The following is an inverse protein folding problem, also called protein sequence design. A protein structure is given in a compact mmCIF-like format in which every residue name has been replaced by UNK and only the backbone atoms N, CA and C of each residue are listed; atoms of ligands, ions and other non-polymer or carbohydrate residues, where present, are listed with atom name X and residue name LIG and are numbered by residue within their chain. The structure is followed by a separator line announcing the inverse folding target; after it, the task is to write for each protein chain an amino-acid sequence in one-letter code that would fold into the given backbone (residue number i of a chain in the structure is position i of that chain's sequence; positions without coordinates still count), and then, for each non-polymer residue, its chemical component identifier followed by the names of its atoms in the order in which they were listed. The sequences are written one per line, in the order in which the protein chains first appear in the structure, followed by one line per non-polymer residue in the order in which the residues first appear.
data_IF_392790341704
#
_entry.id   IF_392790341704
#
_cell.length_a   1.000
_cell.length_b   1.000
_cell.length_c   1.000
_cell.angle_alpha   90.00
_cell.angle_beta   90.00
_cell.angle_gamma   90.00
#
_symmetry.space_group_name_H-M   'P 1'
#
loop_
_entity.id
_entity.type
_entity.pdbx_description
1 polymer ?
#
# COMPACT_ATOMS: atom_id res chain seq x y z
N UNK A 1 -19.05 43.32 -63.41
CA UNK A 1 -17.39 42.76 -63.00
C UNK A 1 -17.71 43.16 -61.23
N UNK A 2 -16.98 42.55 -60.10
CA UNK A 2 -16.64 42.60 -58.73
C UNK A 2 -17.98 43.14 -57.67
N UNK A 3 -18.69 42.34 -57.04
CA UNK A 3 -19.06 41.83 -55.63
C UNK A 3 -17.96 42.63 -54.51
N UNK A 4 -18.80 42.40 -53.42
CA UNK A 4 -18.30 42.61 -52.12
C UNK A 4 -19.48 43.33 -50.94
N UNK A 5 -20.54 42.24 -50.94
CA UNK A 5 -21.38 42.15 -49.43
C UNK A 5 -20.45 41.90 -48.11
N UNK A 6 -20.56 42.52 -47.63
CA UNK A 6 -19.42 42.13 -46.01
C UNK A 6 -21.13 42.08 -45.35
N UNK A 7 -21.01 40.80 -44.39
CA UNK A 7 -21.83 40.30 -43.46
C UNK A 7 -21.71 39.31 -43.38
N UNK A 8 -21.11 38.50 -42.13
CA UNK A 8 -21.42 37.51 -41.41
C UNK A 8 -20.09 37.23 -40.80
N UNK A 9 -19.54 37.66 -39.08
CA UNK A 9 -19.06 37.28 -38.28
C UNK A 9 -19.59 37.31 -36.85
N UNK A 10 -20.78 37.47 -36.91
CA UNK A 10 -21.74 37.40 -35.35
C UNK A 10 -22.54 36.35 -34.87
N UNK A 11 -21.98 34.93 -35.35
CA UNK A 11 -23.04 33.99 -35.11
C UNK A 11 -22.28 32.80 -34.37
N UNK A 12 -21.40 32.65 -34.86
CA UNK A 12 -20.19 31.22 -34.41
C UNK A 12 -20.04 31.34 -33.28
N UNK A 13 -19.75 32.61 -32.37
CA UNK A 13 -19.63 32.42 -31.00
C UNK A 13 -20.26 31.91 -29.35
N UNK A 14 -21.36 31.67 -30.32
CA UNK A 14 -22.52 31.36 -28.97
C UNK A 14 -23.06 29.82 -29.13
N UNK A 15 -22.54 29.04 -30.33
CA UNK A 15 -23.13 27.44 -30.40
C UNK A 15 -22.13 26.69 -29.64
N UNK A 16 -20.79 27.42 -29.35
CA UNK A 16 -19.36 26.38 -28.74
C UNK A 16 -19.61 26.63 -27.02
N UNK A 17 -20.17 27.53 -26.55
CA UNK A 17 -20.65 27.44 -25.27
C UNK A 17 -21.17 26.62 -24.44
N UNK A 18 -22.69 26.14 -25.60
CA UNK A 18 -23.82 25.21 -25.03
C UNK A 18 -23.36 24.02 -25.14
N UNK A 19 -22.55 23.51 -25.93
CA UNK A 19 -22.02 22.03 -26.05
C UNK A 19 -20.51 21.79 -24.82
N UNK A 20 -20.24 22.68 -24.23
CA UNK A 20 -19.26 21.82 -22.95
C UNK A 20 -20.23 22.26 -21.77
N UNK A 21 -21.31 22.93 -21.76
CA UNK A 21 -22.06 22.82 -21.09
C UNK A 21 -22.97 21.17 -20.19
N UNK A 22 -23.67 20.74 -21.56
CA UNK A 22 -23.80 19.56 -21.99
C UNK A 22 -23.23 18.48 -21.68
N UNK A 23 -21.39 18.52 -21.76
CA UNK A 23 -20.91 17.62 -21.40
C UNK A 23 -20.45 17.30 -20.11
N UNK A 24 -20.56 18.48 -19.52
CA UNK A 24 -20.37 17.98 -17.87
C UNK A 24 -21.23 17.90 -17.21
N UNK A 25 -22.55 17.72 -17.29
CA UNK A 25 -23.38 17.03 -17.12
C UNK A 25 -23.56 15.10 -17.19
N UNK A 26 -23.23 14.70 -18.17
CA UNK A 26 -22.62 13.40 -18.77
C UNK A 26 -21.98 12.51 -18.15
N UNK A 27 -20.55 13.15 -17.32
CA UNK A 27 -20.00 12.62 -16.74
C UNK A 27 -19.79 12.04 -15.35
N UNK A 28 -21.20 12.16 -14.64
CA UNK A 28 -21.55 12.02 -13.48
C UNK A 28 -22.57 10.61 -13.39
N UNK A 29 -22.87 10.36 -14.01
CA UNK A 29 -23.41 9.14 -14.53
C UNK A 29 -23.14 7.84 -15.18
N UNK A 30 -21.70 7.24 -15.33
CA UNK A 30 -21.28 6.18 -15.58
C UNK A 30 -21.38 5.30 -14.67
N UNK A 31 -21.69 4.15 -15.02
CA UNK A 31 -21.60 3.07 -13.75
C UNK A 31 -20.33 2.68 -13.94
N UNK A 32 -19.70 2.56 -12.32
CA UNK A 32 -18.60 2.35 -11.99
C UNK A 32 -17.69 3.21 -11.00
N UNK A 33 -17.85 4.48 -10.95
CA UNK A 33 -17.69 4.86 -10.00
C UNK A 33 -17.67 4.65 -8.54
N UNK A 34 -17.27 4.82 -7.66
CA UNK A 34 -18.03 5.25 -6.14
C UNK A 34 -18.88 6.27 -6.17
N UNK A 35 -20.06 6.07 -5.67
CA UNK A 35 -21.33 7.10 -5.21
C UNK A 35 -20.96 7.93 -4.08
N UNK A 36 -21.56 8.91 -4.56
CA UNK A 36 -20.84 9.94 -3.24
C UNK A 36 -21.26 9.65 -2.42
N UNK A 37 -22.32 9.01 -1.71
CA UNK A 37 -22.54 8.34 -0.72
C UNK A 37 -21.18 7.37 -0.27
N UNK A 38 -20.46 6.20 -0.96
CA UNK A 38 -19.25 6.09 -0.55
C UNK A 38 -18.81 6.59 -0.16
N UNK A 39 -18.11 7.57 -0.55
CA UNK A 39 -17.34 8.64 -0.59
C UNK A 39 -17.77 9.01 0.78
N UNK A 40 -19.10 10.02 0.73
CA UNK A 40 -19.21 10.60 1.85
C UNK A 40 -19.27 9.70 3.34
N UNK A 41 -19.45 7.99 3.72
CA UNK A 41 -19.44 7.38 4.05
C UNK A 41 -18.16 6.76 4.78
N UNK A 42 -17.04 7.28 3.88
CA UNK A 42 -16.03 6.74 4.36
C UNK A 42 -15.48 8.28 4.98
N UNK A 43 -15.52 9.25 4.46
CA UNK A 43 -15.13 10.33 4.87
C UNK A 43 -15.92 10.62 6.20
N UNK A 44 -17.20 10.38 6.57
CA UNK A 44 -18.04 10.78 7.69
C UNK A 44 -17.71 9.14 8.78
N UNK A 45 -16.89 7.95 8.12
CA UNK A 45 -16.32 7.24 9.29
C UNK A 45 -14.69 7.50 9.94
N UNK A 46 -14.24 8.35 8.77
CA UNK A 46 -12.75 8.68 9.24
C UNK A 46 -13.27 9.76 10.25
N UNK A 47 -14.20 11.26 10.11
CA UNK A 47 -14.80 11.68 10.70
C UNK A 47 -15.05 11.32 12.82
N UNK A 48 -15.77 10.49 12.57
CA UNK A 48 -16.25 9.51 13.55
C UNK A 48 -15.10 9.22 14.31
N UNK A 49 -13.89 8.87 13.58
CA UNK A 49 -12.74 8.19 14.06
C UNK A 49 -11.93 9.28 14.32
N UNK A 50 -11.57 10.46 13.48
CA UNK A 50 -10.94 11.61 14.15
C UNK A 50 -11.70 12.26 15.46
N UNK A 51 -13.10 12.52 15.31
CA UNK A 51 -14.15 12.86 16.85
C UNK A 51 -13.91 12.09 17.80
N UNK A 52 -13.34 10.58 17.77
CA UNK A 52 -12.97 9.63 19.02
C UNK A 52 -11.66 10.33 19.46
N UNK A 53 -10.78 10.90 18.82
CA UNK A 53 -9.71 10.95 19.22
C UNK A 53 -9.10 12.22 20.24
N UNK A 54 -8.92 11.98 21.00
CA UNK A 54 -8.90 13.06 22.27
C UNK A 54 -7.92 14.34 21.88
N UNK A 55 -8.24 15.50 21.87
CA UNK A 55 -7.25 17.01 21.76
C UNK A 55 -5.94 16.93 22.80
N UNK A 56 -5.02 17.75 22.25
CA UNK A 56 -3.96 18.20 22.75
C UNK A 56 -4.19 18.44 24.39
N UNK A 57 -3.92 17.65 25.17
CA UNK A 57 -4.22 18.23 26.70
C UNK A 57 -5.35 16.88 27.56
N UNK A 58 -5.82 16.43 26.63
CA UNK A 58 -7.30 15.56 26.92
C UNK A 58 -6.61 14.06 27.78
N UNK A 59 -5.67 14.03 27.19
CA UNK A 59 -4.67 12.79 27.31
C UNK A 59 -4.03 12.96 28.96
N UNK A 60 -5.17 12.64 29.90
CA UNK A 60 -4.66 13.18 31.19
C UNK A 60 -2.95 13.05 31.85
N UNK A 61 -2.70 14.10 32.61
CA UNK A 61 -1.59 14.16 33.37
C UNK A 61 -2.09 13.37 34.82
N UNK A 62 -1.55 12.05 34.60
CA UNK A 62 -1.53 11.19 36.47
C UNK A 62 0.25 11.06 36.32
N UNK A 63 0.58 12.15 36.96
CA UNK A 63 1.78 11.33 37.89
C UNK A 63 2.93 13.00 38.22
N UNK A 64 3.16 12.85 39.56
CA UNK A 64 3.85 14.14 40.06
C UNK A 64 5.65 14.08 39.45
N UNK A 65 5.92 15.19 39.07
CA UNK A 65 7.03 15.19 38.49
C UNK A 65 7.10 15.25 37.10
N UNK A 66 7.43 16.85 36.69
CA UNK A 66 7.74 17.84 35.31
C UNK A 66 7.80 16.73 34.54
N UNK A 67 6.62 16.16 33.97
CA UNK A 67 7.25 15.98 32.64
C UNK A 67 6.97 16.81 31.99
N UNK A 68 7.93 16.91 30.78
CA UNK A 68 7.65 17.49 29.49
C UNK A 68 6.87 17.11 28.91
N UNK A 69 5.41 17.42 28.90
CA UNK A 69 4.06 17.25 28.14
C UNK A 69 4.79 17.02 26.42
N UNK A 70 4.97 15.96 26.79
CA UNK A 70 5.38 15.34 24.98
C UNK A 70 4.81 15.77 23.86
N UNK A 71 3.42 15.64 23.97
CA UNK A 71 1.96 16.44 23.58
C UNK A 71 2.14 17.37 23.37
N UNK A 72 2.05 18.44 24.33
CA UNK A 72 1.88 20.15 24.22
C UNK A 72 2.91 20.45 23.79
N UNK A 73 4.28 19.95 23.74
CA UNK A 73 5.37 20.62 23.32
C UNK A 73 5.72 20.08 21.60
N UNK A 74 5.56 18.74 20.99
CA UNK A 74 5.62 18.17 19.90
C UNK A 74 4.08 19.12 19.31
N UNK A 75 3.08 19.41 19.61
CA UNK A 75 1.57 19.93 19.54
C UNK A 75 2.47 21.48 18.44
N UNK A 76 3.50 21.85 19.43
CA UNK A 76 3.71 23.35 19.01
C UNK A 76 4.94 23.22 17.76
N UNK A 77 6.06 22.11 18.60
CA UNK A 77 7.29 22.20 18.03
C UNK A 77 7.41 20.89 16.75
N UNK A 78 6.84 20.09 16.63
CA UNK A 78 6.74 19.00 15.29
C UNK A 78 4.96 18.69 15.07
N UNK A 79 4.04 19.41 14.73
CA UNK A 79 2.97 19.78 14.71
C UNK A 79 2.55 17.92 13.86
N UNK A 80 3.56 18.02 13.04
CA UNK A 80 3.12 16.89 12.03
C UNK A 80 3.08 15.25 12.65
N UNK A 81 4.61 15.20 13.09
CA UNK A 81 4.21 14.02 14.09
C UNK A 81 3.25 13.93 15.51
N UNK A 82 2.69 15.23 15.83
CA UNK A 82 1.96 14.91 17.07
C UNK A 82 0.86 14.35 16.39
N UNK A 83 0.09 15.20 14.94
CA UNK A 83 -0.94 14.77 14.38
C UNK A 83 -0.82 13.28 13.49
N UNK A 84 0.20 12.85 13.38
CA UNK A 84 0.14 11.57 12.52
C UNK A 84 0.51 10.73 13.97
N UNK A 85 0.76 10.60 15.22
CA UNK A 85 0.37 9.59 16.17
C UNK A 85 -0.85 9.59 16.55
N UNK A 86 -1.48 10.77 16.80
CA UNK A 86 -2.55 11.27 17.27
C UNK A 86 -4.03 10.71 16.45
N UNK A 87 -3.56 10.32 15.15
CA UNK A 87 -4.17 9.40 14.65
C UNK A 87 -4.08 7.96 14.10
N UNK A 88 -3.03 8.04 14.89
CA UNK A 88 -2.78 6.30 15.08
C UNK A 88 -3.35 5.57 15.85
N UNK A 89 -3.69 3.90 15.56
CA UNK A 89 -4.54 3.36 16.45
C UNK A 89 -3.39 2.97 17.83
N UNK A 90 -2.34 3.63 17.49
CA UNK A 90 -1.46 3.84 18.95
C UNK A 90 -1.99 4.52 19.85
N UNK A 91 -2.25 5.84 19.36
CA UNK A 91 -3.03 6.90 20.06
C UNK A 91 -4.37 6.85 20.55
N UNK A 92 -5.07 6.07 20.02
CA UNK A 92 -6.19 5.59 20.24
C UNK A 92 -6.38 4.49 21.81
N UNK A 93 -5.42 3.54 21.25
CA UNK A 93 -5.25 2.65 22.51
C UNK A 93 -4.16 3.38 23.77
N UNK A 94 -4.23 4.51 23.46
CA UNK A 94 -3.48 5.02 25.21
C UNK A 94 -1.89 4.89 24.88
N UNK A 95 -1.24 4.80 24.00
CA UNK A 95 0.19 3.77 23.75
C UNK A 95 0.91 5.86 23.48
N UNK A 96 1.52 6.46 24.45
CA UNK A 96 2.07 7.13 24.21
C UNK A 96 3.41 7.58 24.11
N UNK A 97 4.32 8.49 23.95
CA UNK A 97 5.00 8.72 23.22
C UNK A 97 6.26 8.08 24.11
N UNK A 98 6.27 7.71 25.28
CA UNK A 98 7.39 8.05 26.42
C UNK A 98 7.58 5.71 25.95
N UNK A 99 6.37 5.37 25.47
CA UNK A 99 6.23 3.95 25.66
C UNK A 99 7.06 3.57 24.62
N UNK A 100 7.56 4.07 23.37
CA UNK A 100 8.35 3.85 22.55
C UNK A 100 9.91 4.55 22.81
N UNK A 101 9.81 5.68 23.10
CA UNK A 101 11.08 6.73 23.40
C UNK A 101 11.96 6.89 24.68
N UNK A 102 11.11 6.69 25.43
CA UNK A 102 11.40 6.67 27.49
C UNK A 102 11.06 8.11 27.77
N UNK A 103 11.58 8.77 28.50
CA UNK A 103 11.45 10.02 29.54
C UNK A 103 13.43 10.36 29.01
N UNK A 104 12.89 11.72 28.91
CA UNK A 104 14.25 12.86 29.43
C UNK A 104 15.20 11.90 30.33
N UNK A 105 14.34 12.13 31.71
CA UNK A 105 14.95 11.53 32.68
C UNK A 105 15.08 9.85 33.02
N UNK A 106 14.91 8.80 32.19
CA UNK A 106 14.47 7.31 31.54
C UNK A 106 15.20 7.15 30.75
N UNK A 107 16.54 7.67 29.82
CA UNK A 107 16.93 7.15 28.42
C UNK A 107 16.41 7.48 27.93
N UNK A 108 15.72 8.46 26.95
CA UNK A 108 15.18 8.90 25.54
C UNK A 108 15.89 8.45 24.78
N UNK A 109 15.11 8.10 24.21
CA UNK A 109 15.47 7.33 22.62
C UNK A 109 14.98 8.22 21.54
N UNK A 110 15.56 8.95 20.72
CA UNK A 110 14.75 9.21 19.48
C UNK A 110 14.99 8.04 18.18
N UNK A 111 15.02 7.40 18.21
CA UNK A 111 14.57 6.36 17.30
C UNK A 111 14.92 4.81 18.01
N UNK A 112 13.95 4.30 18.91
CA UNK A 112 13.72 2.88 19.42
C UNK A 112 13.94 2.18 18.62
N UNK A 113 14.59 1.01 19.54
CA UNK A 113 15.22 -0.14 18.74
C UNK A 113 13.67 -0.88 18.11
N UNK A 114 14.15 -1.87 17.41
CA UNK A 114 12.59 -3.29 17.01
C UNK A 114 12.63 -3.87 18.29
N UNK A 115 12.86 -4.24 19.18
CA UNK A 115 12.54 -4.91 20.36
C UNK A 115 11.98 -3.89 21.31
N UNK A 116 12.17 -2.55 21.30
CA UNK A 116 10.72 -1.81 21.86
C UNK A 116 9.35 -2.51 21.40
N UNK A 117 9.23 -2.68 20.23
CA UNK A 117 7.89 -3.13 19.63
C UNK A 117 6.98 -4.66 20.24
N UNK A 118 8.57 -5.66 20.65
CA UNK A 118 8.19 -7.09 21.26
C UNK A 118 7.39 -6.93 22.05
N UNK A 119 7.88 -6.11 22.93
CA UNK A 119 7.04 -6.12 24.47
C UNK A 119 5.01 -5.56 24.29
N UNK A 120 5.35 -5.51 23.27
CA UNK A 120 3.56 -5.49 22.63
C UNK A 120 3.44 -6.53 21.58
N UNK A 121 4.03 -6.50 20.57
CA UNK A 121 3.83 -7.41 18.88
C UNK A 121 5.52 -8.03 19.03
N UNK A 122 5.16 -8.87 20.15
CA UNK A 122 6.07 -10.99 19.91
C UNK A 122 5.84 -11.29 19.15
N UNK A 123 4.51 -11.92 18.62
CA UNK A 123 4.47 -12.36 17.55
C UNK A 123 5.23 -11.99 16.38
N UNK A 124 4.93 -10.60 15.86
CA UNK A 124 4.54 -10.28 14.54
C UNK A 124 6.80 -9.73 14.76
N UNK A 125 7.91 -9.21 15.78
CA UNK A 125 8.83 -9.36 15.75
C UNK A 125 9.51 -10.84 15.31
N UNK A 126 8.88 -11.98 16.55
CA UNK A 126 9.53 -13.50 16.26
C UNK A 126 9.57 -13.48 14.51
N UNK A 127 8.18 -13.45 13.58
CA UNK A 127 7.99 -13.44 12.07
C UNK A 127 8.88 -12.44 11.85
N UNK A 128 9.12 -11.39 11.61
CA UNK A 128 10.09 -10.55 11.28
C UNK A 128 11.68 -10.80 11.21
N UNK A 129 11.89 -11.47 12.36
CA UNK A 129 13.23 -12.01 12.54
C UNK A 129 13.82 -13.69 11.96
N UNK A 130 12.49 -14.13 12.03
CA UNK A 130 12.53 -15.72 11.13
C UNK A 130 12.39 -15.06 9.50
N UNK A 131 11.92 -14.10 9.10
CA UNK A 131 11.96 -13.65 7.66
C UNK A 131 13.21 -13.55 6.95
N UNK A 132 13.18 -13.42 5.66
CA UNK A 132 14.28 -12.70 4.95
C UNK A 132 14.48 -11.21 4.80
N UNK A 133 13.41 -10.26 5.53
CA UNK A 133 13.86 -9.09 5.47
C UNK A 133 14.09 -8.77 7.01
N UNK A 134 14.47 -9.87 8.18
CA UNK A 134 14.90 -9.40 9.23
C UNK A 134 16.23 -8.38 9.07
N UNK A 135 16.12 -7.39 10.54
CA UNK A 135 16.48 -6.26 10.42
C UNK A 135 18.37 -6.96 10.50
N UNK A 136 19.19 -6.80 9.35
CA UNK A 136 20.46 -6.89 9.16
C UNK A 136 21.19 -6.20 8.37
N UNK A 137 22.73 -5.92 8.14
CA UNK A 137 23.15 -4.91 7.57
C UNK A 137 23.28 -5.00 6.18
N UNK A 138 22.63 -6.27 5.64
CA UNK A 138 22.23 -6.24 3.98
C UNK A 138 21.21 -5.75 3.61
N UNK A 139 19.67 -5.96 4.72
CA UNK A 139 18.38 -5.68 4.22
C UNK A 139 17.95 -4.29 4.69
N UNK A 140 18.94 -4.40 6.08
CA UNK A 140 18.59 -2.40 6.18
C UNK A 140 17.08 -2.19 6.75
N UNK A 141 16.36 -3.07 6.71
CA UNK A 141 14.43 -2.99 6.89
C UNK A 141 14.30 -3.34 8.38
N UNK A 142 13.53 -2.49 9.17
CA UNK A 142 12.72 -2.71 10.39
C UNK A 142 11.30 -2.66 10.44
N UNK A 143 10.99 -2.55 11.34
CA UNK A 143 9.17 -2.69 11.64
C UNK A 143 8.78 -1.68 10.92
N UNK A 144 9.05 -0.54 10.82
CA UNK A 144 8.88 1.00 10.19
C UNK A 144 8.77 0.92 8.73
N UNK A 145 9.35 0.11 7.88
CA UNK A 145 9.85 -0.44 6.63
C UNK A 145 8.26 -0.05 5.94
N UNK A 146 7.52 -1.18 6.46
CA UNK A 146 6.00 -1.21 5.85
C UNK A 146 5.14 -0.24 6.11
N UNK A 147 5.04 -0.26 8.05
CA UNK A 147 3.72 0.74 8.02
C UNK A 147 4.60 1.75 8.97
N UNK A 148 4.88 2.72 8.15
CA UNK A 148 5.64 3.85 8.82
C UNK A 148 5.50 4.56 9.63
N UNK A 149 6.64 5.01 10.74
CA UNK A 149 5.94 6.48 11.95
C UNK A 149 5.23 7.60 11.18
N UNK A 150 4.18 8.38 12.11
CA UNK A 150 4.13 8.02 13.40
C UNK A 150 2.23 7.30 13.37
N UNK A 151 1.90 7.07 12.20
CA UNK A 151 0.77 6.49 11.93
C UNK A 151 0.44 5.11 12.08
N UNK A 152 1.67 4.30 11.74
CA UNK A 152 1.53 2.55 11.60
C UNK A 152 0.39 2.22 11.00
N UNK A 153 -0.11 3.06 9.61
CA UNK A 153 -1.18 2.13 9.43
C UNK A 153 -0.86 1.62 8.05
N UNK A 154 -1.99 0.37 8.76
CA UNK A 154 -2.03 -1.36 7.90
C UNK A 154 -2.21 -0.64 6.52
N UNK A 155 -2.98 0.18 6.36
CA UNK A 155 -3.39 0.44 4.86
C UNK A 155 -2.52 0.71 3.93
N UNK A 156 -1.45 1.48 4.38
CA UNK A 156 -0.17 1.72 3.70
C UNK A 156 0.84 0.64 3.82
N UNK A 157 0.74 0.10 4.55
CA UNK A 157 2.00 -1.28 4.60
C UNK A 157 1.24 -2.91 3.30
N UNK A 158 -0.17 -2.17 3.54
CA UNK A 158 -0.71 -3.12 2.06
C UNK A 158 -1.14 -2.71 0.97
N UNK A 159 -0.33 -1.78 0.58
CA UNK A 159 -0.29 -1.29 -0.86
C UNK A 159 0.79 -1.68 -1.29
N UNK A 160 0.58 -2.07 -2.62
CA UNK A 160 2.11 -2.83 -3.46
C UNK A 160 3.04 -1.42 -3.57
N UNK A 161 3.22 -0.68 -3.38
CA UNK A 161 3.91 0.37 -3.69
C UNK A 161 4.73 0.58 -2.96
N UNK A 162 4.47 0.15 -1.25
CA UNK A 162 5.40 -0.32 0.09
C UNK A 162 6.24 -0.55 -0.79
N UNK A 163 6.55 -1.84 -1.75
CA UNK A 163 7.26 -2.89 -1.65
C UNK A 163 8.44 -2.37 -2.64
N UNK A 164 7.67 -1.68 -3.29
CA UNK A 164 8.60 -0.94 -5.12
C UNK A 164 9.60 -0.03 -4.54
N UNK A 165 9.57 0.78 -3.70
CA UNK A 165 10.72 1.54 -2.71
C UNK A 165 11.69 1.21 -2.77
N UNK A 166 12.35 -0.43 -2.64
CA UNK A 166 12.96 -0.98 -2.32
C UNK A 166 13.39 -1.93 -3.38
N UNK A 167 12.16 -3.05 -3.83
CA UNK A 167 12.60 -3.66 -4.68
C UNK A 167 11.94 -3.19 -6.40
N UNK A 168 12.27 -1.66 -7.03
CA UNK A 168 12.24 -0.90 -8.13
C UNK A 168 12.99 -1.57 -9.36
N UNK A 169 14.03 -2.53 -8.78
CA UNK A 169 14.78 -2.79 -9.66
C UNK A 169 14.35 -4.48 -10.33
N UNK A 170 13.64 -4.67 -9.03
CA UNK A 170 13.08 -6.26 -10.24
C UNK A 170 12.34 -5.81 -11.13
N UNK A 171 12.33 -7.01 -11.97
CA UNK A 171 11.95 -6.52 -13.65
C UNK A 171 10.19 -7.43 -13.10
N UNK A 172 10.26 -8.63 -12.65
CA UNK A 172 8.91 -9.04 -11.72
C UNK A 172 7.91 -7.89 -11.01
N UNK A 173 8.89 -7.16 -10.08
CA UNK A 173 7.83 -6.12 -9.44
C UNK A 173 7.45 -5.40 -10.57
N UNK A 174 8.22 -4.24 -11.37
CA UNK A 174 7.55 -3.82 -12.42
C UNK A 174 6.75 -4.27 -13.39
N UNK A 175 7.14 -5.50 -13.84
CA UNK A 175 6.13 -5.89 -14.60
C UNK A 175 4.48 -5.86 -13.67
N UNK A 176 4.11 -6.15 -12.61
CA UNK A 176 3.25 -6.37 -11.91
C UNK A 176 2.30 -5.25 -11.89
N UNK A 177 2.89 -3.81 -11.93
CA UNK A 177 2.86 -2.79 -11.69
C UNK A 177 1.90 -2.18 -13.24
N UNK A 178 2.44 -2.49 -14.09
CA UNK A 178 2.02 -2.47 -15.55
C UNK A 178 1.11 -3.92 -15.72
N UNK A 179 0.60 -4.70 -14.79
CA UNK A 179 -0.30 -5.86 -15.38
C UNK A 179 -1.76 -5.10 -15.03
N UNK A 180 -2.35 -5.81 -15.55
CA UNK A 180 -3.90 -6.18 -15.23
C UNK A 180 -4.30 -6.26 -13.49
N UNK A 181 -3.73 -6.94 -12.84
CA UNK A 181 -4.19 -6.77 -11.86
C UNK A 181 -3.18 -5.92 -10.68
N UNK A 182 -1.92 -5.70 -11.07
CA UNK A 182 -1.42 -4.16 -11.15
C UNK A 182 -2.25 -2.78 -11.05
N UNK A 183 -3.02 -2.47 -12.05
CA UNK A 183 -3.48 -1.73 -12.79
C UNK A 183 -5.19 -1.78 -11.70
N UNK A 184 -5.76 -3.23 -12.08
CA UNK A 184 -7.07 -2.69 -11.28
C UNK A 184 -6.47 -2.73 -9.81
N UNK A 185 -5.69 -2.95 -8.96
CA UNK A 185 -5.65 -2.95 -8.13
C UNK A 185 -5.86 -1.32 -7.50
N UNK A 186 -5.06 -0.61 -8.33
CA UNK A 186 -4.43 1.11 -8.25
C UNK A 186 -5.48 1.38 -8.88
N UNK A 187 -6.55 0.88 -9.50
CA UNK A 187 -8.05 2.06 -9.93
C UNK A 187 -8.66 1.47 -8.63
N UNK A 188 -8.60 0.24 -8.53
CA UNK A 188 -10.16 0.04 -7.35
C UNK A 188 -9.82 -0.25 -5.89
N UNK A 189 -8.71 -0.20 -5.84
CA UNK A 189 -7.95 -1.17 -4.50
C UNK A 189 -7.99 -2.57 -3.69
N UNK A 190 -7.55 -2.90 -2.88
CA UNK A 190 -7.08 -3.83 -2.21
C UNK A 190 -8.15 -4.72 -2.74
N UNK A 191 -9.46 -5.03 -2.39
CA UNK A 191 -10.05 -6.63 -2.94
C UNK A 191 -10.40 -6.78 -4.30
N UNK A 192 -10.19 -5.82 -5.32
CA UNK A 192 -10.29 -5.55 -6.54
C UNK A 192 -9.24 -6.76 -7.80
N UNK A 193 -8.32 -6.77 -7.03
CA UNK A 193 -7.02 -7.70 -7.54
C UNK A 193 -5.94 -7.97 -6.84
N UNK A 194 -5.47 -9.44 -6.81
CA UNK A 194 -4.32 -9.73 -5.89
C UNK A 194 -3.07 -8.66 -5.75
N UNK A 195 -2.38 -8.16 -4.59
CA UNK A 195 -1.48 -7.98 -4.36
C UNK A 195 0.01 -8.43 -4.21
N UNK A 196 0.77 -7.59 -3.90
CA UNK A 196 1.81 -8.41 -3.78
C UNK A 196 2.23 -9.14 -2.03
N UNK A 197 1.11 -9.01 -1.05
CA UNK A 197 1.14 -9.02 -0.17
C UNK A 197 0.28 -10.34 -0.20
N UNK A 198 -1.05 -10.54 -0.73
CA UNK A 198 -1.28 -11.42 -1.09
C UNK A 198 -0.50 -12.48 -1.40
N UNK A 199 0.47 -12.45 -2.22
CA UNK A 199 1.04 -13.85 -2.44
C UNK A 199 2.41 -14.16 -2.13
N UNK A 200 2.93 -12.94 -1.23
CA UNK A 200 4.48 -13.12 -0.98
C UNK A 200 4.51 -13.12 1.21
N UNK A 201 2.70 -12.67 1.70
CA UNK A 201 2.84 -12.21 2.62
C UNK A 201 1.74 -12.54 3.26
N UNK A 202 1.23 -14.30 3.38
CA UNK A 202 0.18 -14.52 3.37
C UNK A 202 -0.47 -14.13 4.83
N UNK A 203 -1.78 -14.09 5.36
CA UNK A 203 -2.21 -13.81 6.36
C UNK A 203 -1.81 -14.72 8.00
N UNK A 204 -1.30 -16.42 7.41
CA UNK A 204 -0.50 -16.95 8.41
C UNK A 204 0.70 -16.64 9.02
N UNK A 205 1.70 -15.71 7.97
CA UNK A 205 2.72 -15.32 8.91
C UNK A 205 2.98 -14.28 7.82
N UNK A 206 2.22 -13.05 8.55
CA UNK A 206 2.27 -11.57 7.57
C UNK A 206 3.47 -10.89 8.33
N UNK A 207 4.11 -11.80 8.76
CA UNK A 207 5.70 -10.70 9.09
C UNK A 207 6.98 -11.56 8.74
N UNK A 208 6.82 -12.83 8.46
CA UNK A 208 7.75 -13.52 7.39
C UNK A 208 7.84 -13.43 6.13
N UNK A 209 8.34 -12.47 5.84
CA UNK A 209 8.22 -11.99 4.08
C UNK A 209 9.73 -12.98 3.71
N UNK A 210 8.74 -13.92 2.93
CA UNK A 210 9.87 -15.26 2.58
C UNK A 210 10.07 -14.68 0.76
N UNK A 211 11.82 -14.79 1.15
CA UNK A 211 12.27 -14.25 -0.70
C UNK A 211 12.28 -15.61 -1.12
N UNK A 212 11.45 -16.38 -2.08
CA UNK A 212 12.09 -17.10 -3.16
C UNK A 212 13.14 -16.30 -3.75
N UNK A 213 14.10 -16.73 -3.99
CA UNK A 213 15.40 -16.16 -4.30
C UNK A 213 15.65 -16.21 -5.69
N UNK A 214 14.72 -16.97 -6.47
CA UNK A 214 14.73 -17.22 -7.78
C UNK A 214 14.65 -16.09 -8.40
N UNK A 215 13.50 -15.29 -8.09
CA UNK A 215 12.93 -14.13 -8.95
C UNK A 215 13.87 -13.07 -9.38
N UNK A 216 15.19 -12.73 -10.04
CA UNK A 216 16.02 -12.52 -10.40
C UNK A 216 15.80 -12.80 -11.84
N UNK A 217 15.25 -13.46 -12.89
CA UNK A 217 15.30 -13.64 -14.05
C UNK A 217 13.81 -13.31 -14.72
N UNK A 218 13.54 -11.83 -14.91
CA UNK A 218 12.40 -11.81 -16.21
C UNK A 218 11.36 -12.81 -15.84
N UNK A 219 10.51 -12.90 -14.42
CA UNK A 219 9.23 -13.49 -14.58
C UNK A 219 8.05 -12.53 -15.07
N UNK A 220 8.00 -12.67 -15.71
CA UNK A 220 6.59 -11.78 -16.58
C UNK A 220 5.21 -12.03 -15.56
N UNK A 221 4.21 -11.65 -15.30
CA UNK A 221 3.20 -11.75 -14.07
C UNK A 221 2.96 -13.31 -14.25
N UNK A 222 3.51 -14.24 -15.05
CA UNK A 222 3.44 -15.50 -15.69
C UNK A 222 4.05 -16.18 -15.01
N UNK A 223 4.34 -16.64 -13.79
CA UNK A 223 4.83 -17.47 -12.99
C UNK A 223 5.27 -18.46 -13.04
N UNK A 224 4.64 -19.74 -14.18
CA UNK A 224 4.68 -20.93 -14.84
C UNK A 224 6.12 -21.21 -15.13
N UNK A 225 6.62 -20.60 -15.46
CA UNK A 225 7.78 -20.67 -15.66
C UNK A 225 9.13 -20.77 -15.08
N UNK A 226 8.93 -19.98 -13.43
CA UNK A 226 10.19 -20.35 -12.42
C UNK A 226 9.46 -21.19 -11.66
N UNK A 227 8.48 -20.96 -11.65
CA UNK A 227 7.89 -22.50 -10.30
C UNK A 227 7.89 -23.88 -10.46
N UNK A 228 8.60 -24.46 -9.77
CA UNK A 228 8.36 -26.24 -9.48
C UNK A 228 7.12 -26.73 -9.39
N UNK A 229 6.71 -28.22 -9.56
CA UNK A 229 5.29 -28.60 -9.59
C UNK A 229 4.54 -28.14 -8.57
N UNK A 230 5.39 -28.31 -7.47
CA UNK A 230 4.78 -27.98 -5.98
C UNK A 230 3.90 -26.52 -5.83
N UNK A 231 5.35 -25.88 -6.35
CA UNK A 231 4.91 -24.10 -6.40
C UNK A 231 3.61 -23.82 -7.14
N UNK A 232 3.59 -24.35 -8.34
CA UNK A 232 2.45 -24.11 -8.81
C UNK A 232 1.11 -24.40 -8.50
N UNK A 233 1.65 -25.81 -8.00
CA UNK A 233 -0.01 -25.81 -7.15
C UNK A 233 -0.24 -25.25 -5.89
N UNK A 234 0.75 -24.57 -5.42
CA UNK A 234 0.49 -23.64 -4.40
C UNK A 234 -0.23 -22.76 -4.68
N UNK A 235 0.42 -21.93 -5.47
CA UNK A 235 0.24 -20.65 -6.03
C UNK A 235 -1.46 -20.89 -7.07
N UNK A 236 -1.85 -22.39 -7.68
CA UNK A 236 -2.93 -22.02 -7.79
C UNK A 236 -4.13 -22.39 -6.96
N UNK A 237 -3.69 -22.53 -5.76
CA UNK A 237 -4.87 -22.39 -4.51
C UNK A 237 -4.95 -20.84 -4.52
N UNK A 238 -4.27 -19.88 -4.72
CA UNK A 238 -4.72 -18.36 -4.38
C UNK A 238 -5.49 -18.06 -5.54
N UNK A 239 -4.77 -18.29 -6.46
CA UNK A 239 -5.86 -17.72 -7.55
C UNK A 239 -7.04 -18.82 -7.93
N UNK A 240 -7.26 -19.26 -7.33
CA UNK A 240 -9.00 -19.77 -7.16
C UNK A 240 -10.04 -18.86 -6.05
N UNK A 241 -9.04 -18.39 -5.54
CA UNK A 241 -9.97 -17.46 -4.43
C UNK A 241 -11.05 -16.32 -5.31
N UNK A 242 -10.34 -16.34 -6.32
CA UNK A 242 -11.18 -15.10 -7.21
C UNK A 242 -11.58 -15.77 -8.74
N UNK A 243 -10.46 -17.20 -9.53
CA UNK A 243 -11.06 -17.56 -10.46
C UNK A 243 -11.22 -18.68 -10.61
N UNK A 244 -12.30 -19.59 -11.73
CA UNK A 244 -12.48 -20.78 -11.74
C UNK A 244 -10.66 -21.45 -11.82
N UNK A 245 -10.91 -22.43 -11.40
CA UNK A 245 -9.64 -23.86 -11.07
C UNK A 245 -9.01 -23.65 -12.52
N UNK A 246 -10.19 -23.84 -13.08
CA UNK A 246 -10.16 -24.54 -14.80
C UNK A 246 -9.06 -23.18 -15.55
N UNK A 247 -9.23 -21.97 -15.31
CA UNK A 247 -8.80 -20.68 -15.62
C UNK A 247 -7.29 -20.33 -14.79
N UNK A 248 -7.24 -20.85 -13.58
CA UNK A 248 -5.87 -20.19 -12.86
C UNK A 248 -4.81 -21.86 -13.10
N UNK A 249 -6.20 -23.21 -13.57
CA UNK A 249 -4.50 -24.14 -13.99
C UNK A 249 -4.09 -23.74 -15.29
N UNK A 250 -4.71 -23.21 -16.31
CA UNK A 250 -4.65 -23.16 -17.56
C UNK A 250 -3.59 -21.63 -17.63
N UNK A 251 -3.33 -20.86 -16.62
CA UNK A 251 -2.57 -19.60 -16.49
C UNK A 251 -1.11 -19.96 -16.14
N UNK A 252 -1.56 -20.89 -15.15
CA UNK A 252 -0.14 -21.52 -14.03
C UNK A 252 0.43 -23.09 -14.60
N UNK A 253 -0.27 -23.49 -15.40
CA UNK A 253 0.48 -24.80 -15.95
C UNK A 253 0.85 -24.55 -17.57
N UNK A 254 0.42 -23.89 -18.11
CA UNK A 254 0.59 -23.41 -19.77
C UNK A 254 1.25 -22.57 -19.95
N UNK A 255 2.52 -21.94 -19.87
CA UNK A 255 3.26 -21.05 -19.87
C UNK A 255 2.77 -20.44 -21.59
N UNK A 256 2.81 -18.76 -21.45
CA UNK A 256 2.33 -17.93 -22.56
C UNK A 256 3.54 -18.19 -23.95
N UNK A 257 3.15 -18.91 -25.25
CA UNK A 257 4.24 -19.46 -25.71
C UNK A 257 5.33 -17.93 -26.22
N UNK A 258 4.73 -16.74 -26.55
CA UNK A 258 5.35 -16.00 -26.42
C UNK A 258 6.37 -15.94 -24.82
N UNK A 259 6.10 -16.42 -23.85
CA UNK A 259 7.13 -15.85 -22.96
C UNK A 259 8.21 -17.07 -23.07
N UNK A 260 7.02 -18.46 -23.54
CA UNK A 260 8.63 -19.82 -23.99
C UNK A 260 9.46 -19.33 -24.75
N UNK A 261 9.09 -18.70 -26.11
CA UNK A 261 9.73 -18.58 -26.86
C UNK A 261 11.37 -17.40 -26.64
N UNK A 262 11.19 -16.41 -25.66
CA UNK A 262 11.59 -15.59 -25.47
C UNK A 262 12.48 -16.39 -24.30
N UNK A 263 12.12 -16.92 -23.36
CA UNK A 263 12.59 -17.59 -21.90
C UNK A 263 13.89 -18.54 -22.90
N UNK A 264 13.36 -19.60 -23.81
CA UNK A 264 14.18 -20.66 -24.18
C UNK A 264 15.25 -19.73 -24.98
N UNK A 265 15.25 -18.93 -25.70
CA UNK A 265 16.26 -18.31 -26.45
C UNK A 265 17.75 -17.79 -25.43
N UNK A 266 17.45 -17.72 -24.09
CA UNK A 266 18.24 -17.04 -23.07
C UNK A 266 18.54 -18.61 -22.38
N UNK A 267 17.96 -20.00 -22.44
CA UNK A 267 18.40 -20.73 -21.71
C UNK A 267 17.84 -20.90 -20.05
N UNK A 268 17.33 -21.95 -19.69
CA UNK A 268 16.77 -22.13 -17.96
C UNK A 268 17.88 -21.80 -16.97
N UNK A 269 17.67 -20.69 -16.25
CA UNK A 269 18.32 -20.82 -15.21
C UNK A 269 17.68 -21.98 -14.44
N UNK A 270 18.61 -23.24 -14.36
CA UNK A 270 18.72 -24.16 -13.68
C UNK A 270 19.23 -25.53 -14.01
N UNK A 271 20.46 -25.63 -15.39
CA UNK A 271 21.18 -26.87 -15.27
C UNK A 271 22.68 -26.30 -14.72
#
# INVERSE_FOLDING_TARGET
MCIGLRGRVLVSVLLLGLLCATLAAWSKGLPGGPTPAFLDMKESMQDTLNASIPGPGEYGDQGPGVQVDCLKCHADKDPFIYETWRKSRHAIMNVKCNACHGTHEQGFTPKPAPERCSSCHAREVAEFQAGRHRNTAQSGTTCVSCHPIHDFDLAIARDPRICVGCHRASSHVQRYLFSKMGVIHQIRGRDSAAECQRCHVPESLMHQVTTDTRNDYVVNHDPSWSLTQDGREAMTQMCVECHAESTARSRIFQPDPIVTKWTRARGSPGN
#
